data_IF_783079041284
#
_entry.id   IF_783079041284
#
_cell.length_a   1.000
_cell.length_b   1.000
_cell.length_c   1.000
_cell.angle_alpha   90.00
_cell.angle_beta   90.00
_cell.angle_gamma   90.00
#
_symmetry.space_group_name_H-M   'P 1'
#
loop_
_entity.id
_entity.type
_entity.pdbx_description
1 polymer ?
#
# COMPACT_ATOMS: atom_id res chain seq x y z
N UNK A 1 -12.59 1.29 10.87
CA UNK A 1 -11.47 0.39 10.92
C UNK A 1 -11.24 -0.63 11.68
N UNK A 2 -12.31 -1.21 12.26
CA UNK A 2 -12.63 -2.59 13.22
C UNK A 2 -12.05 -3.88 12.56
N UNK A 3 -12.18 -3.82 11.37
CA UNK A 3 -11.31 -5.25 10.40
C UNK A 3 -10.07 -5.20 10.69
N UNK A 4 -9.30 -4.35 10.59
CA UNK A 4 -7.65 -4.21 11.29
C UNK A 4 -7.55 -4.30 12.76
N UNK A 5 -8.25 -4.10 13.47
CA UNK A 5 -8.04 -4.43 15.02
C UNK A 5 -8.27 -5.86 14.88
N UNK A 6 -9.41 -6.10 14.59
CA UNK A 6 -9.97 -7.38 14.44
C UNK A 6 -8.85 -8.69 13.53
N UNK A 7 -8.18 -8.28 12.99
CA UNK A 7 -7.20 -8.93 12.26
C UNK A 7 -5.98 -9.29 13.29
N UNK A 8 -5.51 -7.65 14.02
CA UNK A 8 -4.72 -7.87 15.11
C UNK A 8 -4.69 -8.56 15.87
N UNK A 9 -5.68 -8.35 16.83
CA UNK A 9 -6.52 -9.75 17.71
C UNK A 9 -6.34 -10.92 17.75
N UNK A 10 -7.04 -11.22 16.58
CA UNK A 10 -7.08 -12.46 15.98
C UNK A 10 -5.24 -13.57 15.89
N UNK A 11 -4.43 -12.23 15.21
CA UNK A 11 -2.85 -12.84 14.74
C UNK A 11 -2.49 -13.35 16.68
N UNK A 12 -2.82 -12.54 17.67
CA UNK A 12 -2.60 -12.51 18.90
C UNK A 12 -2.90 -14.21 19.29
N UNK A 13 -4.40 -14.12 19.16
CA UNK A 13 -5.23 -14.88 19.81
C UNK A 13 -4.62 -16.54 19.27
N UNK A 14 -4.83 -16.46 17.87
CA UNK A 14 -4.65 -17.71 17.18
C UNK A 14 -3.86 -17.83 16.37
N UNK A 15 -2.50 -16.82 16.00
CA UNK A 15 -1.37 -16.92 15.34
C UNK A 15 -0.15 -18.03 15.95
N UNK A 16 0.20 -18.77 15.02
CA UNK A 16 1.01 -19.75 14.77
C UNK A 16 2.30 -18.71 15.00
N UNK A 17 3.55 -19.31 16.24
CA UNK A 17 4.81 -18.83 16.10
C UNK A 17 5.45 -19.64 15.08
N UNK A 18 6.24 -18.47 14.63
CA UNK A 18 7.41 -18.60 13.52
C UNK A 18 8.63 -17.99 13.39
N UNK A 19 9.77 -18.47 13.14
CA UNK A 19 11.20 -17.87 13.07
C UNK A 19 10.85 -17.25 11.76
N UNK A 20 11.76 -16.13 11.67
CA UNK A 20 12.07 -15.29 10.22
C UNK A 20 13.19 -14.79 10.00
N UNK A 21 13.67 -14.43 8.99
CA UNK A 21 14.80 -13.90 8.50
C UNK A 21 15.73 -13.13 9.31
N UNK A 22 14.49 -12.40 10.41
CA UNK A 22 15.50 -11.46 10.57
C UNK A 22 15.91 -11.75 12.29
N UNK A 23 15.26 -13.11 12.45
CA UNK A 23 15.49 -13.38 13.68
C UNK A 23 14.86 -12.86 15.43
N UNK A 24 13.47 -11.84 14.84
CA UNK A 24 12.84 -11.47 15.50
C UNK A 24 11.80 -12.31 16.55
N UNK A 25 11.42 -13.39 15.31
CA UNK A 25 10.07 -14.43 15.04
C UNK A 25 9.19 -13.69 15.30
N UNK A 26 7.96 -14.47 14.94
CA UNK A 26 6.46 -13.61 14.53
C UNK A 26 5.40 -14.54 14.98
N UNK A 27 4.54 -13.94 14.66
CA UNK A 27 2.94 -14.80 15.14
C UNK A 27 2.49 -14.70 13.85
N UNK A 28 1.37 -15.43 13.19
CA UNK A 28 1.26 -15.34 11.73
C UNK A 28 0.28 -15.93 11.40
N UNK A 29 -1.21 -15.75 10.89
CA UNK A 29 -2.08 -16.58 10.37
C UNK A 29 -2.10 -16.65 8.32
N UNK A 30 -2.12 -17.41 8.12
CA UNK A 30 -2.71 -18.09 6.87
C UNK A 30 -3.73 -17.44 6.03
N UNK A 31 -3.79 -17.02 5.31
CA UNK A 31 -4.88 -16.52 4.59
C UNK A 31 -6.25 -15.44 5.23
N UNK A 32 -6.34 -14.29 4.96
CA UNK A 32 -7.30 -13.03 5.14
C UNK A 32 -7.39 -12.33 4.31
N UNK A 33 -9.32 -11.46 4.55
CA UNK A 33 -9.23 -10.47 3.54
C UNK A 33 -9.89 -9.32 4.83
N UNK A 34 -9.32 -8.59 4.27
CA UNK A 34 -10.14 -7.11 5.01
C UNK A 34 -10.88 -6.32 3.61
N UNK A 35 -12.07 -6.07 4.16
CA UNK A 35 -12.96 -4.89 3.04
C UNK A 35 -13.06 -3.35 3.89
N UNK A 36 -12.79 -2.61 3.11
CA UNK A 36 -13.08 -1.20 3.01
C UNK A 36 -14.20 -0.25 2.45
N UNK A 37 -15.02 0.18 2.54
CA UNK A 37 -16.09 0.99 1.90
C UNK A 37 -15.54 2.75 1.96
N UNK A 38 -14.55 2.90 1.13
CA UNK A 38 -13.90 4.10 0.76
C UNK A 38 -15.21 5.63 0.42
N UNK A 39 -16.54 5.32 0.62
CA UNK A 39 -17.79 5.94 1.38
C UNK A 39 -17.63 6.33 2.16
N UNK A 40 -17.03 5.79 3.49
CA UNK A 40 -17.36 5.72 4.46
C UNK A 40 -16.20 6.74 5.47
N UNK A 41 -15.40 7.52 4.47
CA UNK A 41 -14.26 7.78 5.05
C UNK A 41 -12.65 7.22 4.06
N UNK A 42 -11.50 7.94 4.90
CA UNK A 42 -10.46 7.40 4.17
C UNK A 42 -10.07 6.76 5.29
N UNK A 43 -9.68 5.29 4.98
CA UNK A 43 -9.18 4.10 5.42
C UNK A 43 -7.74 4.53 6.49
N UNK A 44 -7.89 5.82 6.62
CA UNK A 44 -6.22 6.16 7.61
C UNK A 44 -6.50 5.39 9.11
N UNK A 45 -5.58 4.73 10.10
CA UNK A 45 -5.65 4.20 11.19
C UNK A 45 -5.66 5.53 12.19
N UNK A 46 -6.60 5.26 13.34
CA UNK A 46 -7.43 6.52 13.90
C UNK A 46 -6.49 6.25 15.73
N UNK A 47 -6.33 4.75 15.52
CA UNK A 47 -5.41 4.29 16.70
C UNK A 47 -4.25 4.48 16.96
N UNK A 48 -3.50 4.93 16.23
CA UNK A 48 -2.20 5.65 16.61
C UNK A 48 -2.22 6.57 15.02
N UNK A 49 -1.16 7.38 15.63
CA UNK A 49 -0.95 8.11 13.93
C UNK A 49 0.01 7.87 13.07
N UNK A 50 -0.77 8.07 12.23
CA UNK A 50 0.03 7.33 10.54
C UNK A 50 0.69 8.64 10.06
N UNK A 51 1.79 8.24 9.88
CA UNK A 51 2.45 9.23 9.03
C UNK A 51 2.34 9.54 7.13
N UNK A 52 1.31 10.07 7.09
CA UNK A 52 0.62 10.34 5.09
C UNK A 52 1.77 10.91 4.82
N UNK A 53 2.17 11.70 4.96
CA UNK A 53 2.85 12.28 4.01
C UNK A 53 3.83 11.28 3.42
N UNK A 54 4.93 10.26 4.04
CA UNK A 54 5.75 9.06 3.60
C UNK A 54 4.34 8.45 2.35
N UNK A 55 3.30 8.34 2.58
CA UNK A 55 2.51 7.53 1.83
C UNK A 55 2.39 8.23 0.55
N UNK A 56 1.99 9.27 0.70
CA UNK A 56 1.96 9.76 -0.49
C UNK A 56 3.34 10.14 -1.38
N UNK A 57 4.02 10.73 -0.96
CA UNK A 57 5.31 10.38 -1.47
C UNK A 57 5.52 8.87 -1.76
N UNK A 58 5.96 8.39 -0.75
CA UNK A 58 6.05 6.73 -2.01
C UNK A 58 5.13 6.16 -3.15
N UNK A 59 3.60 6.62 -3.01
CA UNK A 59 2.96 6.16 -3.90
C UNK A 59 3.56 7.23 -5.51
N UNK A 60 4.00 8.27 -5.18
CA UNK A 60 3.78 9.32 -6.32
C UNK A 60 5.51 8.66 -6.38
N UNK A 61 6.26 8.10 -6.07
CA UNK A 61 7.47 7.46 -6.64
C UNK A 61 7.28 6.30 -6.77
N UNK A 62 6.45 5.25 -6.42
CA UNK A 62 6.26 4.42 -7.48
C UNK A 62 5.80 4.42 -8.94
N UNK A 63 4.79 5.58 -8.86
CA UNK A 63 4.07 6.17 -10.17
C UNK A 63 5.44 6.63 -11.29
N UNK A 64 6.31 7.54 -10.75
CA UNK A 64 7.03 7.63 -11.26
C UNK A 64 7.66 6.70 -12.09
N UNK A 65 7.71 5.21 -11.73
CA UNK A 65 8.70 4.23 -12.00
C UNK A 65 10.29 4.03 -11.53
N UNK A 66 10.43 4.99 -10.14
CA UNK A 66 11.75 5.52 -9.53
C UNK A 66 11.98 4.10 -9.11
N UNK A 67 13.56 3.85 -9.22
CA UNK A 67 14.26 2.61 -7.98
C UNK A 67 14.97 3.25 -7.10
N UNK A 68 15.77 4.86 -7.06
CA UNK A 68 16.20 5.37 -6.33
C UNK A 68 15.84 6.16 -5.37
N UNK A 69 15.95 5.90 -4.33
CA UNK A 69 15.39 6.91 -2.59
C UNK A 69 15.72 8.53 -3.24
N UNK A 70 16.48 8.87 -3.96
CA UNK A 70 16.56 10.72 -3.50
C UNK A 70 15.62 11.73 -3.87
N UNK A 71 14.20 11.42 -4.50
CA UNK A 71 13.50 12.02 -4.21
C UNK A 71 12.46 11.99 -3.07
N UNK A 72 12.51 10.66 -2.64
CA UNK A 72 12.12 10.16 -1.12
C UNK A 72 12.85 10.96 0.15
N UNK A 73 14.06 11.79 0.07
CA UNK A 73 15.32 11.60 0.58
C UNK A 73 14.95 13.61 0.66
N UNK A 74 14.75 13.99 -0.56
CA UNK A 74 14.24 15.21 -0.53
C UNK A 74 13.25 15.58 -0.21
N UNK A 75 12.32 14.64 0.22
CA UNK A 75 10.88 15.11 0.52
C UNK A 75 10.89 14.75 2.14
N UNK A 76 12.13 14.52 2.80
CA UNK A 76 12.10 13.89 4.12
C UNK A 76 11.48 12.84 4.40
N UNK A 77 11.05 11.62 3.42
CA UNK A 77 10.50 10.29 3.62
C UNK A 77 12.23 9.35 3.50
N UNK A 78 12.58 8.72 4.83
CA UNK A 78 12.88 7.79 5.21
C UNK A 78 12.57 6.01 5.31
N UNK A 79 11.51 6.17 4.66
CA UNK A 79 11.11 4.42 4.86
C UNK A 79 11.92 3.64 4.17
N UNK A 80 12.65 3.64 3.00
CA UNK A 80 13.54 2.90 2.39
C UNK A 80 15.11 2.98 2.49
N UNK A 81 15.43 4.04 3.68
CA UNK A 81 16.78 4.20 3.40
C UNK A 81 17.85 2.76 3.94
N UNK A 82 16.93 1.96 4.41
CA UNK A 82 18.08 0.86 5.51
C UNK A 82 17.51 -0.07 4.58
N UNK A 83 17.26 -0.21 3.12
CA UNK A 83 16.95 -0.97 1.95
C UNK A 83 18.08 -0.60 0.43
N UNK A 84 18.16 0.50 0.86
CA UNK A 84 19.03 1.05 -0.59
C UNK A 84 20.43 0.77 -0.20
N UNK A 85 21.41 0.89 -1.52
CA UNK A 85 22.64 0.51 -1.76
C UNK A 85 23.34 2.56 -1.51
N UNK A 86 24.63 2.14 -1.47
CA UNK A 86 25.40 3.37 -1.00
C UNK A 86 25.09 4.60 -1.85
N UNK A 87 24.60 4.55 -3.26
CA UNK A 87 23.98 5.46 -4.61
C UNK A 87 22.31 5.45 -4.12
N UNK A 88 21.62 5.36 -3.30
CA UNK A 88 20.15 5.18 -3.05
C UNK A 88 19.58 4.42 -3.98
N UNK A 89 19.93 3.27 -4.37
CA UNK A 89 19.52 2.52 -5.49
C UNK A 89 18.91 0.74 -4.64
N UNK A 90 17.72 0.85 -5.27
CA UNK A 90 16.96 -0.90 -4.66
C UNK A 90 16.76 -1.80 -5.42
N UNK A 91 16.94 -2.08 -6.59
CA UNK A 91 17.06 -2.42 -7.98
C UNK A 91 15.73 -2.58 -8.19
N UNK A 92 15.35 -3.46 -9.07
CA UNK A 92 13.70 -3.20 -10.22
C UNK A 92 13.22 -3.39 -9.37
N UNK A 93 12.23 -2.57 -8.03
CA UNK A 93 11.56 -2.89 -6.77
C UNK A 93 10.44 -2.56 -7.92
N UNK A 94 9.28 -2.52 -7.19
CA UNK A 94 7.61 -1.63 -7.68
C UNK A 94 7.55 -1.13 -8.55
N UNK A 95 8.00 -0.02 -8.69
CA UNK A 95 7.96 1.47 -9.69
C UNK A 95 8.54 0.79 -11.17
N UNK A 96 9.59 0.16 -11.20
CA UNK A 96 10.65 -0.15 -12.01
C UNK A 96 9.20 -1.57 -12.96
N UNK A 97 8.82 -2.46 -11.82
CA UNK A 97 7.55 -3.28 -12.23
C UNK A 97 6.76 -2.98 -12.68
N UNK A 98 6.13 -1.83 -12.30
CA UNK A 98 4.76 -1.00 -12.52
C UNK A 98 4.97 -0.45 -13.81
N UNK A 99 5.79 0.30 -13.83
CA UNK A 99 6.17 1.46 -15.37
C UNK A 99 6.81 0.45 -16.36
N UNK A 100 7.95 -0.19 -16.48
CA UNK A 100 9.31 -0.39 -16.99
C UNK A 100 9.26 -1.68 -17.17
N UNK A 101 8.46 -2.99 -17.12
CA UNK A 101 8.43 -4.37 -16.90
C UNK A 101 9.05 -4.64 -18.22
N UNK A 102 10.13 -5.36 -18.29
CA UNK A 102 10.54 -6.07 -19.83
C UNK A 102 9.84 -7.27 -20.29
N UNK A 103 9.42 -6.48 -21.48
CA UNK A 103 9.13 -7.14 -22.97
C UNK A 103 9.84 -8.20 -23.48
N UNK A 104 9.14 -9.47 -24.05
CA UNK A 104 9.68 -10.33 -24.70
C UNK A 104 10.71 -9.95 -25.63
N UNK A 105 10.80 -9.07 -26.35
CA UNK A 105 11.39 -8.37 -27.13
C UNK A 105 12.49 -7.39 -26.98
N UNK A 106 12.39 -6.95 -25.58
CA UNK A 106 12.95 -6.10 -25.57
C UNK A 106 12.42 -4.57 -25.66
N UNK A 107 11.08 -5.02 -25.85
CA UNK A 107 10.25 -3.87 -25.22
C UNK A 107 9.89 -3.47 -24.05
N UNK A 108 9.26 -2.33 -23.69
CA UNK A 108 9.04 -1.63 -22.21
C UNK A 108 7.72 -1.63 -22.10
N UNK A 109 6.71 -2.60 -21.17
CA UNK A 109 5.02 -2.92 -20.82
C UNK A 109 5.25 -1.53 -19.57
N UNK A 110 4.60 -0.14 -19.87
CA UNK A 110 3.83 -0.03 -18.48
C UNK A 110 2.57 -0.28 -18.21
N UNK A 111 2.39 -0.86 -17.20
CA UNK A 111 1.59 -1.67 -17.10
C UNK A 111 0.52 -0.43 -16.28
N UNK A 112 1.06 0.88 -15.80
CA UNK A 112 -0.29 1.54 -15.42
C UNK A 112 -0.87 1.97 -16.22
N UNK A 113 0.20 2.68 -17.18
CA UNK A 113 -0.74 2.86 -18.52
C UNK A 113 -1.82 2.54 -18.91
N UNK A 114 -1.10 0.99 -19.31
CA UNK A 114 -2.30 0.07 -20.01
C UNK A 114 -3.43 -0.16 -19.27
N UNK A 115 -3.30 -0.38 -17.35
CA UNK A 115 -4.76 -0.37 -16.75
C UNK A 115 -5.39 0.51 -17.24
N UNK A 116 -4.69 2.09 -17.07
CA UNK A 116 -5.96 3.00 -17.13
C UNK A 116 -6.72 3.26 -18.58
N UNK A 117 -5.76 2.96 -19.49
CA UNK A 117 -6.24 2.67 -20.98
C UNK A 117 -7.19 1.49 -21.21
N UNK A 118 -7.41 0.18 -20.63
CA UNK A 118 -8.01 -0.88 -20.51
C UNK A 118 -9.25 -0.55 -20.04
N UNK A 119 -9.26 0.46 -18.29
CA UNK A 119 -10.71 0.50 -17.69
C UNK A 119 -10.76 2.25 -18.48
N UNK A 120 -10.78 2.49 -19.57
CA UNK A 120 -11.61 3.63 -20.29
C UNK A 120 -12.13 3.14 -21.58
N UNK A 121 -11.41 1.78 -22.19
CA UNK A 121 -12.14 1.51 -23.60
C UNK A 121 -12.76 0.31 -23.22
N UNK A 122 -12.48 -0.86 -22.36
CA UNK A 122 -13.41 -2.00 -21.87
C UNK A 122 -13.25 -2.22 -20.30
N UNK A 123 -14.04 -1.30 -19.63
CA UNK A 123 -14.28 -1.04 -17.99
C UNK A 123 -14.37 -2.62 -17.17
N UNK A 124 -15.22 -3.20 -18.27
CA UNK A 124 -16.12 -4.88 -17.82
C UNK A 124 -14.82 -5.51 -17.40
N UNK A 125 -13.31 -5.58 -18.04
CA UNK A 125 -12.07 -6.20 -18.48
C UNK A 125 -11.98 -7.07 -16.81
N UNK A 126 -12.00 -8.17 -16.88
CA UNK A 126 -11.17 -8.81 -15.84
C UNK A 126 -9.75 -9.08 -15.90
N UNK A 127 -9.45 -8.54 -17.05
CA UNK A 127 -7.83 -8.25 -16.74
C UNK A 127 -6.97 -6.63 -16.40
N UNK A 128 -7.79 -6.17 -15.63
CA UNK A 128 -7.31 -4.51 -15.14
C UNK A 128 -6.47 -5.02 -14.04
N UNK A 129 -5.18 -5.80 -14.01
CA UNK A 129 -4.22 -6.35 -13.14
C UNK A 129 -2.95 -5.49 -13.40
N UNK A 130 -2.22 -5.21 -12.16
CA UNK A 130 -0.92 -4.82 -12.58
C UNK A 130 0.00 -5.64 -11.21
N UNK A 131 1.19 -6.15 -11.58
CA UNK A 131 2.07 -7.48 -10.54
C UNK A 131 3.28 -6.34 -10.46
N UNK A 132 3.83 -6.30 -9.34
CA UNK A 132 5.11 -6.39 -9.02
C UNK A 132 5.91 -7.49 -8.59
N UNK A 133 5.48 -8.53 -8.56
CA UNK A 133 6.19 -10.16 -8.55
C UNK A 133 6.58 -10.57 -10.18
N UNK A 134 7.91 -10.03 -10.24
CA UNK A 134 8.70 -11.10 -11.90
C UNK A 134 9.58 -12.02 -10.83
N UNK A 135 9.61 -13.05 -11.37
CA UNK A 135 10.04 -14.17 -10.55
C UNK A 135 12.21 -13.72 -11.50
N UNK A 136 12.21 -13.26 -12.73
CA UNK A 136 13.36 -12.88 -13.21
C UNK A 136 14.32 -11.72 -12.56
N UNK A 137 13.47 -10.84 -11.54
CA UNK A 137 14.11 -9.96 -11.17
C UNK A 137 13.93 -9.84 -9.51
N UNK A 138 13.33 -10.55 -8.79
CA UNK A 138 13.39 -10.52 -7.48
C UNK A 138 14.32 -11.04 -6.43
N UNK A 139 15.62 -11.54 -7.12
CA UNK A 139 16.65 -11.84 -6.93
C UNK A 139 17.22 -10.46 -6.97
N UNK A 140 17.28 -9.88 -7.57
CA UNK A 140 17.98 -8.02 -8.27
C UNK A 140 17.32 -7.11 -7.24
N UNK A 141 16.22 -7.51 -6.34
CA UNK A 141 15.34 -6.63 -5.45
C UNK A 141 16.23 -6.04 -4.07
N UNK A 142 16.36 -4.93 -3.89
CA UNK A 142 17.01 -4.94 -2.32
C UNK A 142 15.69 -5.00 -1.57
N UNK A 143 14.69 -5.44 -1.83
CA UNK A 143 13.58 -5.79 -0.78
C UNK A 143 12.60 -6.75 -1.99
N UNK A 144 12.17 -8.11 -1.96
CA UNK A 144 11.20 -8.61 -2.98
C UNK A 144 9.62 -7.84 -2.41
N UNK A 145 8.58 -7.52 -3.41
CA UNK A 145 7.63 -7.31 -3.21
C UNK A 145 6.74 -7.37 -2.49
N UNK A 146 6.33 -6.97 -1.42
CA UNK A 146 5.27 -7.84 -0.07
C UNK A 146 3.97 -7.64 -0.55
N UNK A 147 3.64 -6.46 -1.47
CA UNK A 147 2.58 -6.18 -2.45
C UNK A 147 2.63 -6.83 -3.60
N UNK A 148 2.48 -7.82 -4.10
CA UNK A 148 2.55 -8.42 -5.08
C UNK A 148 1.74 -8.43 -6.59
N UNK A 149 0.49 -7.92 -6.41
CA UNK A 149 -0.52 -7.68 -7.04
C UNK A 149 -1.41 -7.16 -6.86
N UNK A 150 -2.57 -5.78 -7.58
CA UNK A 150 -3.77 -5.64 -7.35
C UNK A 150 -4.03 -5.12 -8.78
N UNK A 151 -6.03 -5.73 -8.49
CA UNK A 151 -6.70 -5.46 -9.28
C UNK A 151 -7.72 -4.56 -9.66
N UNK A 152 -8.08 -3.70 -10.36
CA UNK A 152 -9.34 -2.46 -10.75
C UNK A 152 -10.99 -3.81 -11.14
N UNK A 153 -11.23 -3.28 -10.48
CA UNK A 153 -12.85 -3.83 -10.67
C UNK A 153 -14.09 -2.31 -10.85
N UNK A 154 -15.09 -2.52 -12.02
CA UNK A 154 -15.59 -1.35 -12.53
C UNK A 154 -16.80 -1.73 -12.67
N UNK A 155 -17.81 -1.17 -11.75
CA UNK A 155 -19.20 -1.87 -11.84
C UNK A 155 -20.28 -0.61 -11.48
N UNK A 156 -21.06 -0.49 -12.03
CA UNK A 156 -21.91 0.41 -11.95
C UNK A 156 -21.44 2.10 -11.69
N UNK A 157 -20.67 2.49 -12.54
CA UNK A 157 -19.92 3.87 -12.57
C UNK A 157 -18.88 3.80 -11.26
N UNK A 158 -18.76 2.29 -10.31
CA UNK A 158 -18.18 2.90 -9.17
C UNK A 158 -16.53 1.58 -9.71
N UNK A 159 -15.42 2.42 -8.96
CA UNK A 159 -14.03 1.63 -9.17
C UNK A 159 -13.62 1.03 -7.97
N UNK A 160 -13.16 0.24 -7.92
CA UNK A 160 -12.80 -0.89 -6.37
C UNK A 160 -11.81 -1.40 -6.89
N UNK A 161 -10.88 -1.54 -6.04
CA UNK A 161 -9.29 -2.48 -5.51
C UNK A 161 -9.17 -3.81 -5.05
N UNK A 162 -8.37 -4.37 -5.43
CA UNK A 162 -8.47 -5.41 -4.38
C UNK A 162 -6.92 -5.59 -4.87
N UNK A 163 -5.78 -6.03 -3.19
CA UNK A 163 -4.46 -5.75 -3.50
C UNK A 163 -4.17 -7.00 -2.85
N UNK A 164 -3.81 -8.12 -3.55
CA UNK A 164 -2.91 -9.05 -2.84
C UNK A 164 -1.64 -8.97 -2.46
N UNK A 165 -1.29 -9.12 -1.08
CA UNK A 165 -0.14 -8.77 -0.15
C UNK A 165 0.40 -10.59 0.46
N UNK A 166 1.85 -10.66 -0.04
CA UNK A 166 2.49 -12.08 0.41
C UNK A 166 2.91 -12.02 1.69
N UNK A 167 2.94 -11.13 1.88
CA UNK A 167 4.05 -10.57 3.25
C UNK A 167 3.30 -9.40 4.20
N UNK A 168 2.69 -9.43 5.56
CA UNK A 168 2.08 -8.58 5.32
C UNK A 168 2.76 -8.25 7.38
N UNK A 169 3.69 -7.22 7.97
CA UNK A 169 3.69 -6.97 9.07
C UNK A 169 2.59 -6.07 9.28
N UNK A 170 1.56 -6.73 9.99
CA UNK A 170 0.27 -6.00 10.35
C UNK A 170 0.45 -4.43 11.48
N UNK A 171 1.25 -4.62 12.10
CA UNK A 171 1.79 -3.06 13.18
C UNK A 171 2.44 -2.19 12.31
N UNK A 172 3.13 -2.20 11.37
CA UNK A 172 4.10 -1.44 10.97
C UNK A 172 3.76 -1.11 9.69
N UNK A 173 3.56 -2.04 8.72
CA UNK A 173 3.21 -2.01 7.07
C UNK A 173 2.14 -1.39 6.69
N UNK A 174 0.87 -2.45 7.30
CA UNK A 174 -0.48 -2.88 6.77
C UNK A 174 -1.00 -1.31 6.44
N UNK A 175 -0.97 -0.56 7.66
CA UNK A 175 -1.59 0.75 7.84
C UNK A 175 -1.10 1.32 6.64
N UNK A 176 0.19 1.87 6.44
CA UNK A 176 0.79 2.21 4.73
C UNK A 176 0.02 2.03 3.89
N UNK A 177 0.20 0.55 3.55
CA UNK A 177 -0.59 -0.20 2.75
C UNK A 177 -2.06 0.34 2.50
N UNK A 178 -2.69 -0.14 3.20
CA UNK A 178 -3.95 0.11 3.32
C UNK A 178 -4.34 1.94 2.67
N UNK A 179 -3.89 2.69 3.74
CA UNK A 179 -4.17 3.97 2.72
C UNK A 179 -3.21 4.39 1.23
N UNK A 180 -2.29 3.65 0.97
CA UNK A 180 -1.54 4.04 -0.45
C UNK A 180 -2.89 3.08 -1.64
N UNK A 181 -3.02 2.29 -1.07
CA UNK A 181 -3.78 1.42 -2.31
C UNK A 181 -5.26 2.02 -2.04
N UNK A 182 -5.98 2.70 -1.04
CA UNK A 182 -7.08 3.57 -1.23
C UNK A 182 -7.01 4.31 -1.53
N UNK A 183 -5.99 5.66 -1.84
CA UNK A 183 -5.51 6.58 -2.35
C UNK A 183 -5.25 6.01 -3.93
N UNK A 184 -4.69 5.69 -3.93
CA UNK A 184 -4.76 4.85 -5.90
C UNK A 184 -5.73 4.99 -6.70
N UNK A 185 -6.69 3.96 -5.56
CA UNK A 185 -8.14 3.70 -6.12
C UNK A 185 -8.81 5.27 -6.53
N UNK A 186 -8.56 6.17 -5.29
CA UNK A 186 -9.07 7.50 -5.51
C UNK A 186 -8.47 8.36 -7.01
N UNK A 187 -7.20 8.76 -7.16
CA UNK A 187 -6.43 9.14 -8.10
C UNK A 187 -7.10 8.48 -9.46
N UNK A 188 -7.25 7.32 -9.74
CA UNK A 188 -7.48 6.77 -10.51
C UNK A 188 -9.22 6.99 -11.05
N UNK A 189 -9.63 6.87 -9.84
CA UNK A 189 -11.51 7.27 -10.26
C UNK A 189 -11.52 8.61 -10.47
N UNK A 190 -10.67 9.58 -9.62
CA UNK A 190 -10.70 11.17 -10.29
C UNK A 190 -10.21 11.08 -11.67
N UNK A 191 -9.13 10.83 -12.26
CA UNK A 191 -8.79 10.75 -13.31
C UNK A 191 -9.58 10.18 -14.29
N UNK A 192 -10.56 9.15 -14.35
CA UNK A 192 -11.54 8.61 -15.05
C UNK A 192 -13.10 9.03 -14.82
N UNK A 193 -13.04 9.99 -14.18
CA UNK A 193 -14.27 10.52 -13.60
C UNK A 193 -15.74 9.33 -13.10
N UNK A 194 -15.19 8.49 -12.39
CA UNK A 194 -15.77 7.22 -11.68
C UNK A 194 -15.87 7.70 -10.49
N UNK A 195 -17.03 6.85 -9.39
CA UNK A 195 -16.96 7.15 -8.11
C UNK A 195 -16.39 5.84 -7.62
N UNK A 196 -16.12 6.46 -6.24
CA UNK A 196 -15.21 5.40 -5.51
C UNK A 196 -16.29 3.92 -4.62
N UNK A 197 -15.78 2.93 -4.98
CA UNK A 197 -16.44 1.57 -4.11
C UNK A 197 -15.61 1.52 -3.12
N UNK A 198 -15.15 0.39 -2.89
CA UNK A 198 -14.21 -0.50 -1.89
C UNK A 198 -12.55 -0.46 -2.52
N UNK A 199 -11.96 -0.92 -1.21
CA UNK A 199 -10.51 -1.38 -1.04
C UNK A 199 -11.11 -2.67 -0.23
N UNK A 200 -10.19 -3.60 -1.19
CA UNK A 200 -10.19 -5.08 -0.60
C UNK A 200 -8.72 -5.28 -0.26
N UNK A 201 -8.04 -5.68 0.55
CA UNK A 201 -7.09 -6.13 1.16
C UNK A 201 -6.76 -7.46 1.63
N UNK A 202 -6.55 -8.41 0.55
CA UNK A 202 -5.84 -9.87 0.92
C UNK A 202 -4.73 -10.23 1.23
N UNK A 203 -4.58 -10.69 2.10
CA UNK A 203 -2.87 -11.68 2.73
C UNK A 203 -2.73 -12.75 2.68
N UNK A 204 -1.51 -13.08 1.97
CA UNK A 204 -0.91 -14.66 2.68
C UNK A 204 -0.68 -14.24 3.71
N UNK A 205 0.59 -14.45 3.97
CA UNK A 205 1.35 -14.33 5.68
C UNK A 205 0.83 -12.73 6.03
N UNK A 206 0.21 -12.88 7.41
CA UNK A 206 -0.30 -12.02 7.56
C UNK A 206 0.21 -12.02 9.53
N UNK A 207 1.52 -11.38 9.84
CA UNK A 207 1.69 -11.35 10.74
C UNK A 207 2.00 -10.56 11.75
N UNK A 208 2.29 -10.51 13.35
CA UNK A 208 2.77 -9.80 13.95
C UNK A 208 4.36 -10.61 14.42
N UNK A 209 5.16 -8.83 14.24
CA UNK A 209 6.78 -9.47 15.01
C UNK A 209 6.83 -9.57 16.83
N UNK A 210 7.46 -10.39 17.16
CA UNK A 210 7.48 -10.65 18.54
C UNK A 210 7.89 -9.46 19.72
N UNK A 211 8.38 -8.61 18.86
CA UNK A 211 8.94 -7.25 19.29
C UNK A 211 7.99 -6.47 19.51
N UNK A 212 6.75 -6.05 18.70
CA UNK A 212 5.59 -5.59 18.39
C UNK A 212 4.38 -5.72 19.35
N UNK A 213 4.17 -7.55 20.07
CA UNK A 213 3.49 -7.58 20.77
C UNK A 213 2.83 -6.69 21.73
N UNK A 214 3.49 -5.99 22.55
CA UNK A 214 3.32 -4.89 23.39
C UNK A 214 1.98 -3.79 23.33
N UNK A 215 3.41 -2.90 21.81
CA UNK A 215 2.62 -2.12 20.78
C UNK A 215 1.30 -2.08 20.41
N UNK A 216 1.15 -3.43 20.12
CA UNK A 216 -0.30 -4.17 19.56
C UNK A 216 -1.24 -4.49 20.31
N UNK A 217 -1.40 -4.43 21.32
CA UNK A 217 -2.00 -4.59 22.63
C UNK A 217 -2.23 -2.90 23.06
N UNK A 218 -1.42 -2.06 23.02
CA UNK A 218 -1.35 -0.80 23.43
C UNK A 218 -2.66 -0.55 22.23
N UNK A 219 -2.35 -0.41 21.49
CA UNK A 219 -3.36 -0.49 20.04
C UNK A 219 -4.35 -0.67 20.20
N UNK A 220 -4.95 -2.03 20.30
CA UNK A 220 -5.91 -2.82 20.34
C UNK A 220 -7.29 -2.23 21.98
N UNK A 221 -6.33 -1.75 22.93
CA UNK A 221 -7.06 -0.89 23.68
C UNK A 221 -7.45 0.44 23.81
N UNK A 222 -6.90 0.81 22.79
CA UNK A 222 -7.75 2.49 22.28
C UNK A 222 -9.08 2.04 21.27
N UNK A 223 -9.65 3.44 21.69
CA UNK A 223 -11.65 3.87 20.98
C UNK A 223 -10.66 4.07 19.67
N UNK A 224 -11.35 3.56 18.34
CA UNK A 224 -11.03 3.72 17.19
C UNK A 224 -11.98 5.40 17.10
N UNK A 225 -11.71 6.55 16.35
CA UNK A 225 -12.34 7.75 16.04
C UNK A 225 -12.98 7.70 14.69
N UNK A 226 -13.65 8.60 14.25
CA UNK A 226 -14.08 8.76 12.91
C UNK A 226 -13.13 8.93 11.78
N UNK A 227 -13.42 8.07 10.45
CA UNK A 227 -12.49 7.94 9.45
C UNK A 227 -12.05 9.52 8.77
N UNK A 228 -11.29 10.05 8.44
CA UNK A 228 -11.18 11.39 8.31
C UNK A 228 -11.27 10.95 6.67
N UNK A 229 -11.06 12.19 5.97
CA UNK A 229 -11.86 12.90 4.69
C UNK A 229 -10.62 13.05 3.85
N UNK A 230 -9.99 12.23 2.20
CA UNK A 230 -9.09 12.45 1.66
C UNK A 230 -9.71 13.15 0.75
N UNK A 231 -9.19 14.48 0.58
CA UNK A 231 -9.94 15.52 -1.00
C UNK A 231 -8.68 15.43 -1.80
N UNK A 232 -8.95 15.21 -3.16
CA UNK A 232 -7.76 15.53 -4.29
C UNK A 232 -8.43 16.97 -4.37
N UNK A 233 -7.65 17.96 -4.54
CA UNK A 233 -7.79 19.17 -4.83
C UNK A 233 -7.89 19.87 -6.31
N UNK A 234 -7.11 19.18 -7.11
CA UNK A 234 -6.64 18.90 -8.50
C UNK A 234 -7.34 18.84 -9.33
N UNK A 235 -6.96 18.39 -10.43
CA UNK A 235 -7.59 18.09 -11.71
C UNK A 235 -6.84 17.52 -12.92
N UNK A 236 -6.06 16.98 -12.77
CA UNK A 236 -4.84 16.35 -13.71
C UNK A 236 -5.16 15.58 -14.64
N UNK A 237 -4.39 15.46 -15.97
CA UNK A 237 -4.99 14.92 -17.08
C UNK A 237 -4.33 13.34 -17.17
N UNK A 238 -2.85 13.07 -16.07
CA UNK A 238 -2.54 11.78 -16.33
C UNK A 238 -2.76 11.61 -14.85
N UNK A 239 -2.39 10.14 -14.55
CA UNK A 239 -1.86 9.95 -12.79
C UNK A 239 -0.84 10.14 -12.44
N UNK A 240 0.53 10.32 -13.42
CA UNK A 240 1.11 11.05 -13.82
C UNK A 240 1.43 12.63 -12.97
N UNK A 241 0.69 13.26 -13.10
CA UNK A 241 0.97 14.72 -12.90
C UNK A 241 0.22 14.96 -11.65
N UNK A 242 0.27 14.21 -10.48
CA UNK A 242 -0.42 14.44 -9.43
C UNK A 242 0.60 14.66 -8.37
N UNK A 243 0.63 15.56 -7.82
CA UNK A 243 1.73 16.08 -6.82
C UNK A 243 1.34 15.98 -5.26
N UNK A 244 1.89 16.15 -4.17
CA UNK A 244 1.81 16.15 -2.82
C UNK A 244 0.75 16.95 -2.33
N UNK A 245 0.59 18.65 -2.95
CA UNK A 245 0.10 19.40 -2.42
C UNK A 245 -1.55 19.18 -3.14
N UNK A 246 -1.32 18.32 -3.98
CA UNK A 246 -2.77 17.50 -4.40
C UNK A 246 -4.38 17.11 -3.20
N UNK A 247 -3.30 16.18 -1.98
CA UNK A 247 -3.90 15.90 -0.97
C UNK A 247 -3.92 16.27 0.12
N UNK A 248 -5.09 16.81 0.55
CA UNK A 248 -6.08 17.65 1.62
C UNK A 248 -6.51 16.24 2.50
N UNK A 249 -5.90 16.17 3.58
CA UNK A 249 -6.19 15.24 4.20
C UNK A 249 -7.12 16.56 5.93
N UNK A 250 -8.26 16.14 5.56
CA UNK A 250 -9.16 16.71 6.78
C UNK A 250 -9.43 15.72 7.39
N UNK A 251 -10.22 16.29 9.09
CA UNK A 251 -10.88 15.96 9.89
C UNK A 251 -9.71 14.57 10.44
N UNK A 252 -8.65 14.30 10.41
CA UNK A 252 -7.96 13.41 10.84
C UNK A 252 -7.29 13.49 12.74
N UNK A 253 -8.72 12.80 13.49
CA UNK A 253 -8.04 12.98 14.78
C UNK A 253 -7.65 11.25 14.76
N UNK A 254 -6.53 11.48 15.67
CA UNK A 254 -5.75 10.11 16.19
C UNK A 254 -5.08 9.80 17.50
N UNK A 255 -5.26 8.90 17.97
CA UNK A 255 -4.13 8.43 19.30
C UNK A 255 -2.34 8.66 19.09
N UNK A 256 -1.98 8.97 19.51
CA UNK A 256 -0.79 9.43 19.80
C UNK A 256 0.29 7.92 19.01
N UNK A 257 1.36 8.34 18.37
CA UNK A 257 2.31 7.45 17.49
C UNK A 257 2.30 6.64 19.20
N UNK A 258 2.86 5.32 18.46
CA UNK A 258 2.78 4.13 19.54
C UNK A 258 4.65 3.80 18.67
N UNK A 259 5.94 3.96 19.07
CA UNK A 259 7.14 3.50 18.93
C UNK A 259 7.20 2.20 18.42
N UNK A 260 7.60 1.59 17.67
CA UNK A 260 7.92 0.19 17.45
C UNK A 260 9.61 0.31 16.41
N UNK A 261 10.26 -0.70 17.14
CA UNK A 261 11.45 -1.17 16.12
C UNK A 261 11.17 -1.66 14.69
N UNK A 262 11.90 -0.93 13.69
CA UNK A 262 11.88 -2.03 12.21
C UNK A 262 12.49 -3.43 12.20
N UNK A 263 11.96 -4.36 11.98
CA UNK A 263 12.63 -6.03 11.61
C UNK A 263 13.72 -5.64 10.51
N UNK A 264 14.69 -5.55 10.48
CA UNK A 264 15.48 -5.96 9.28
C UNK A 264 16.38 -6.97 9.01
#
# INVERSE_FOLDING_TARGET
>A
MQQYLDLMQKILDEGVERSDRTGTGTKSIFGHQMHFDLNKGFPLVTTKKIHLKSIIHELIWFLQGSTNISYLKENGVSIWDEWADENGELGPVYGHQWRSWPGRNGETIDQISGLINQIKTNPDSRRLIVTAWNPSDVEKMALPPCHCLFQFYVSNGKISCQLYQRSADIFLGVPFNIASYALLTMMIGKILKLDIGEFVHTFGDAHLYSNHFDQAKEQLGRDFKELPKMKITSNPKSIFDFNFEDFVLEDYDFHPHIPAPVAV
#
